data_IF_158714325149
#
_entry.id   IF_158714325149
#
_cell.length_a   1.000
_cell.length_b   1.000
_cell.length_c   1.000
_cell.angle_alpha   90.00
_cell.angle_beta   90.00
_cell.angle_gamma   90.00
#
_symmetry.space_group_name_H-M   'P 1'
#
loop_
_entity.id
_entity.type
_entity.pdbx_description
1 polymer ?
#
# COMPACT_ATOMS: atom_id res chain seq x y z
N UNK A 1 -6.64 -2.22 26.29
CA UNK A 1 -7.83 -2.15 27.10
C UNK A 1 -8.61 -1.42 26.28
N UNK A 2 -8.85 0.24 26.64
CA UNK A 2 -9.57 1.26 25.63
C UNK A 2 -9.38 1.38 24.77
N UNK A 3 -8.16 1.40 24.07
CA UNK A 3 -7.57 1.12 22.67
C UNK A 3 -8.36 0.45 21.64
N UNK A 4 -8.26 -0.74 22.28
CA UNK A 4 -8.54 -2.20 21.47
C UNK A 4 -9.72 -2.07 21.26
N UNK A 5 -11.12 -1.82 22.34
CA UNK A 5 -12.60 -1.42 22.30
C UNK A 5 -12.46 -0.20 21.14
N UNK A 6 -11.68 0.53 21.07
CA UNK A 6 -12.08 2.11 20.19
C UNK A 6 -11.78 0.92 18.59
N UNK A 7 -10.33 0.07 18.31
CA UNK A 7 -10.29 -0.49 17.44
C UNK A 7 -11.60 -1.41 16.74
N UNK A 8 -11.74 -2.24 17.74
CA UNK A 8 -13.27 -3.11 17.38
C UNK A 8 -14.10 -2.50 16.63
N UNK A 9 -15.02 -1.38 17.60
CA UNK A 9 -15.83 -0.37 17.52
C UNK A 9 -15.53 0.50 15.72
N UNK A 10 -14.50 0.82 15.46
CA UNK A 10 -14.41 1.62 14.47
C UNK A 10 -14.09 0.79 13.24
N UNK A 11 -13.59 -0.64 13.52
CA UNK A 11 -13.55 -1.73 12.65
C UNK A 11 -15.45 -2.24 12.09
N UNK A 12 -15.96 -2.26 12.92
CA UNK A 12 -17.40 -2.08 12.39
C UNK A 12 -18.03 -1.19 11.98
N UNK A 13 -17.66 0.17 12.30
CA UNK A 13 -18.12 0.80 11.55
C UNK A 13 -17.72 1.30 9.78
N UNK A 14 -16.00 0.97 9.89
CA UNK A 14 -15.78 1.00 8.54
C UNK A 14 -16.33 0.16 7.43
N UNK A 15 -16.82 -1.21 8.10
CA UNK A 15 -17.62 -2.02 7.49
C UNK A 15 -18.95 -1.84 7.09
N UNK A 16 -19.91 -1.29 8.50
CA UNK A 16 -20.79 -0.29 8.06
C UNK A 16 -21.25 0.42 6.74
N UNK A 17 -19.68 1.39 6.47
CA UNK A 17 -19.25 1.97 5.76
C UNK A 17 -19.34 1.96 4.40
N UNK A 18 -18.87 0.49 4.63
CA UNK A 18 -18.45 -0.18 3.06
C UNK A 18 -16.75 -0.06 2.56
N UNK A 19 -16.15 -0.03 3.69
CA UNK A 19 -14.60 0.69 3.60
C UNK A 19 -13.96 -1.34 3.68
N UNK A 20 -14.93 -1.93 4.97
CA UNK A 20 -14.03 -2.93 5.46
C UNK A 20 -15.53 -4.39 4.73
N UNK A 21 -14.90 -5.51 4.30
CA UNK A 21 -15.98 -5.99 3.05
C UNK A 21 -16.32 -7.09 4.53
N UNK A 22 -15.80 -7.46 5.35
CA UNK A 22 -16.21 -8.58 6.63
C UNK A 22 -16.10 -7.81 7.76
N UNK A 23 -16.79 -8.41 9.33
CA UNK A 23 -16.08 -8.22 10.24
C UNK A 23 -14.20 -8.89 10.29
N UNK A 24 -13.56 -8.16 10.39
CA UNK A 24 -11.75 -8.25 10.35
C UNK A 24 -11.74 -8.83 11.97
N UNK A 25 -11.17 -9.79 12.23
CA UNK A 25 -11.02 -10.19 13.82
C UNK A 25 -10.11 -9.04 13.78
N UNK A 26 -10.36 -8.00 14.92
CA UNK A 26 -9.46 -7.47 15.51
C UNK A 26 -8.92 -8.20 16.68
N UNK A 27 -7.58 -9.15 16.60
CA UNK A 27 -7.06 -9.51 17.22
C UNK A 27 -6.04 -8.83 18.38
N UNK A 28 -6.79 -9.09 19.45
CA UNK A 28 -6.27 -7.97 20.67
C UNK A 28 -4.50 -8.08 20.84
N UNK A 29 -4.52 -6.56 20.99
CA UNK A 29 -2.99 -6.30 20.88
C UNK A 29 -2.20 -6.42 19.40
N UNK A 30 -2.88 -5.99 18.26
CA UNK A 30 -2.39 -5.77 17.35
C UNK A 30 -3.40 -5.01 16.29
N UNK A 31 -3.22 -4.15 15.82
CA UNK A 31 -4.45 -3.22 15.14
C UNK A 31 -4.18 -3.70 13.53
N UNK A 32 -5.06 -4.22 12.86
CA UNK A 32 -5.43 -5.17 11.71
C UNK A 32 -4.91 -3.79 11.01
N UNK A 33 -3.99 -4.22 9.69
CA UNK A 33 -3.45 -3.64 8.52
C UNK A 33 -4.86 -3.63 7.96
N UNK A 34 -5.63 -4.09 7.67
CA UNK A 34 -7.03 -4.12 6.79
C UNK A 34 -7.50 -2.84 7.40
N UNK A 35 -7.80 -2.69 9.02
CA UNK A 35 -8.44 -1.11 9.51
C UNK A 35 -7.64 -0.10 8.97
N UNK A 36 -6.08 -0.45 9.35
CA UNK A 36 -5.32 0.98 8.71
C UNK A 36 -5.79 1.31 6.97
N UNK A 37 -6.02 0.41 5.87
CA UNK A 37 -6.08 0.64 5.17
C UNK A 37 -7.43 1.26 4.63
N UNK A 38 -8.58 0.84 5.08
CA UNK A 38 -10.10 1.26 5.33
C UNK A 38 -9.66 2.82 5.64
N UNK A 39 -9.26 3.22 7.28
CA UNK A 39 -9.23 4.48 7.86
C UNK A 39 -8.54 5.56 6.41
N UNK A 40 -6.85 4.60 6.08
CA UNK A 40 -6.74 5.83 5.01
C UNK A 40 -7.71 6.20 3.42
N UNK A 41 -8.30 4.99 3.36
CA UNK A 41 -8.90 5.06 1.85
C UNK A 41 -10.20 6.14 2.73
N UNK A 42 -10.75 5.89 3.77
CA UNK A 42 -11.67 6.65 4.15
C UNK A 42 -11.60 8.18 4.16
N UNK A 43 -10.04 8.73 4.54
CA UNK A 43 -9.46 9.63 5.29
C UNK A 43 -9.36 10.48 3.20
N UNK A 44 -8.94 9.73 2.69
CA UNK A 44 -8.63 10.01 0.63
C UNK A 44 -10.22 10.09 0.37
N UNK A 45 -11.17 9.39 0.46
CA UNK A 45 -12.43 9.79 0.15
C UNK A 45 -13.22 10.67 0.06
N UNK A 46 -13.07 10.96 1.49
CA UNK A 46 -13.82 12.41 1.85
C UNK A 46 -12.86 13.44 2.06
N UNK A 47 -11.75 13.35 1.40
CA UNK A 47 -10.98 14.50 1.66
C UNK A 47 -10.69 15.51 2.65
N UNK A 48 -10.39 14.30 4.06
CA UNK A 48 -10.36 15.18 5.17
C UNK A 48 -8.79 15.60 5.59
N UNK A 49 -8.11 15.72 4.72
CA UNK A 49 -6.79 16.44 4.46
C UNK A 49 -5.62 14.88 4.92
N UNK A 50 -4.40 15.35 5.76
CA UNK A 50 -3.46 14.50 5.78
C UNK A 50 -3.78 13.55 6.98
N UNK A 51 -3.44 12.21 6.97
CA UNK A 51 -3.76 11.23 7.81
C UNK A 51 -2.30 11.22 8.72
N UNK A 52 -2.34 10.54 9.84
CA UNK A 52 -0.94 10.53 10.76
C UNK A 52 -0.80 9.09 10.37
N UNK A 53 0.02 8.52 9.76
CA UNK A 53 0.09 7.23 10.21
C UNK A 53 1.16 6.30 10.93
N UNK A 54 1.31 6.98 11.48
CA UNK A 54 2.59 6.47 12.51
C UNK A 54 2.35 7.71 13.96
N UNK A 55 1.77 7.03 15.33
CA UNK A 55 1.72 5.62 15.50
C UNK A 55 0.45 5.37 15.28
N UNK A 56 0.12 4.18 15.29
CA UNK A 56 -1.12 3.15 15.05
C UNK A 56 -2.29 3.81 15.96
N UNK A 57 -1.81 4.24 16.80
CA UNK A 57 -2.98 4.46 18.30
C UNK A 57 -3.13 5.74 17.46
N UNK A 58 -2.84 6.35 17.48
CA UNK A 58 -3.04 8.14 16.97
C UNK A 58 -3.50 7.98 15.61
N UNK A 59 -3.52 7.10 14.28
CA UNK A 59 -4.37 6.87 13.65
C UNK A 59 -5.95 6.78 13.68
N UNK A 60 -5.83 5.89 14.56
CA UNK A 60 -7.47 5.21 15.38
C UNK A 60 -7.43 6.29 15.98
N UNK A 61 -7.05 6.73 16.56
CA UNK A 61 -8.03 7.86 17.70
C UNK A 61 -8.64 8.86 16.86
N UNK A 62 -7.77 9.40 16.07
CA UNK A 62 -8.16 10.55 15.22
C UNK A 62 -9.10 10.07 14.25
N UNK A 63 -9.11 9.06 13.54
CA UNK A 63 -10.24 8.37 13.00
C UNK A 63 -11.79 8.22 13.63
N UNK A 64 -11.27 8.06 14.73
CA UNK A 64 -12.72 7.82 15.98
C UNK A 64 -13.46 9.11 16.03
N UNK A 65 -12.38 9.96 16.50
CA UNK A 65 -12.66 11.13 17.25
C UNK A 65 -13.46 12.50 15.75
N UNK A 66 -13.10 11.63 14.10
CA UNK A 66 -14.04 12.75 13.61
C UNK A 66 -14.83 11.80 12.77
N UNK A 67 -15.40 10.85 12.77
CA UNK A 67 -16.06 9.43 12.57
C UNK A 67 -17.32 9.65 13.29
N UNK A 68 -17.00 9.05 14.74
CA UNK A 68 -17.80 8.97 15.84
C UNK A 68 -18.94 10.23 15.96
N UNK A 69 -18.28 11.04 16.13
CA UNK A 69 -19.10 12.15 16.54
C UNK A 69 -20.18 12.93 15.39
N UNK A 70 -19.58 12.77 14.13
CA UNK A 70 -20.26 13.17 13.20
C UNK A 70 -21.47 12.24 12.55
N UNK A 71 -21.58 11.52 13.15
CA UNK A 71 -22.53 10.11 12.47
C UNK A 71 -22.50 9.93 11.44
N UNK A 72 -23.50 9.05 11.21
CA UNK A 72 -24.02 8.43 9.68
C UNK A 72 -24.09 9.63 8.54
N UNK A 73 -23.57 10.74 8.50
CA UNK A 73 -23.39 12.08 7.53
C UNK A 73 -23.60 11.72 6.49
N UNK A 74 -23.36 12.45 5.58
CA UNK A 74 -23.50 12.60 3.98
C UNK A 74 -22.28 11.80 3.67
N UNK A 75 -21.77 10.32 4.20
CA UNK A 75 -20.68 9.67 3.70
C UNK A 75 -20.56 9.17 2.36
N UNK A 76 -20.19 9.31 1.67
CA UNK A 76 -19.18 9.23 0.02
C UNK A 76 -19.00 7.32 0.15
N UNK A 77 -19.43 6.76 -0.53
CA UNK A 77 -19.13 5.14 -0.69
C UNK A 77 -17.76 5.11 -1.15
N UNK A 78 -16.55 4.33 -1.36
CA UNK A 78 -15.22 3.81 -1.75
C UNK A 78 -15.67 4.07 -3.00
N UNK A 79 -14.66 4.46 -4.38
CA UNK A 79 -14.95 4.36 -5.26
C UNK A 79 -14.50 2.80 -5.67
N UNK A 80 -14.86 1.80 -6.68
CA UNK A 80 -14.00 0.62 -7.12
C UNK A 80 -12.60 0.89 -7.33
N UNK A 81 -11.75 -0.03 -7.24
CA UNK A 81 -10.67 0.13 -7.61
C UNK A 81 -9.34 0.88 -6.97
N UNK A 82 -9.66 1.24 -5.44
CA UNK A 82 -8.64 1.93 -5.04
C UNK A 82 -7.58 0.74 -4.20
N UNK A 83 -6.56 1.14 -4.50
CA UNK A 83 -5.32 0.48 -3.97
C UNK A 83 -4.45 0.61 -2.80
N UNK A 84 -4.15 0.17 -1.74
CA UNK A 84 -2.97 1.09 -0.83
C UNK A 84 -1.78 0.18 -0.60
N UNK A 85 -1.04 1.14 -1.30
CA UNK A 85 0.52 0.47 -1.12
C UNK A 85 0.84 1.17 0.26
N UNK A 86 1.28 0.02 0.29
CA UNK A 86 2.23 0.14 1.90
C UNK A 86 3.83 -0.22 2.03
N UNK A 87 5.05 0.56 1.51
CA UNK A 87 6.12 0.25 0.97
C UNK A 87 7.09 -0.30 2.37
N UNK A 88 7.20 -1.98 2.66
CA UNK A 88 7.53 -2.41 3.57
C UNK A 88 8.87 -2.71 3.05
N UNK A 89 9.90 -2.88 3.75
CA UNK A 89 11.53 -3.24 3.84
C UNK A 89 11.51 -4.92 3.85
N UNK A 90 10.47 -5.21 4.89
CA UNK A 90 10.25 -7.08 4.76
C UNK A 90 9.06 -7.21 4.99
N UNK A 91 7.82 -8.00 4.94
CA UNK A 91 7.18 -8.53 5.51
C UNK A 91 7.39 -8.95 6.20
N UNK A 92 6.75 -9.22 8.00
CA UNK A 92 6.43 -10.31 8.77
C UNK A 92 5.73 -11.93 8.18
N UNK A 93 6.15 -12.61 8.70
CA UNK A 93 5.33 -14.17 8.70
C UNK A 93 4.40 -14.13 8.72
N UNK A 94 3.65 -13.36 9.94
CA UNK A 94 2.04 -13.11 9.83
C UNK A 94 1.25 -12.43 9.29
N UNK A 95 2.17 -11.59 8.17
CA UNK A 95 1.69 -10.70 6.94
C UNK A 95 1.63 -11.57 5.76
N UNK A 96 2.36 -12.21 5.55
CA UNK A 96 2.94 -13.18 3.97
C UNK A 96 2.13 -14.61 4.55
N UNK A 97 1.52 -14.55 5.68
CA UNK A 97 -0.09 -15.09 6.19
C UNK A 97 -1.81 -15.09 5.34
N UNK A 98 -1.67 -13.45 6.02
CA UNK A 98 -2.78 -12.98 5.53
C UNK A 98 -2.60 -12.91 4.51
N UNK A 99 -1.43 -12.05 3.18
CA UNK A 99 -1.84 -11.72 1.84
C UNK A 99 -1.14 -12.26 1.50
N UNK A 100 -0.62 -13.42 1.77
CA UNK A 100 0.47 -14.24 0.53
C UNK A 100 2.05 -13.97 0.07
N UNK A 101 2.47 -14.59 -0.62
CA UNK A 101 4.21 -14.86 -0.86
C UNK A 101 4.40 -13.74 -2.18
N UNK A 102 3.97 -13.19 -2.80
CA UNK A 102 4.86 -12.42 -3.93
C UNK A 102 5.48 -11.20 -3.20
N UNK A 103 6.62 -11.26 -3.19
CA UNK A 103 7.08 -9.44 -3.09
C UNK A 103 8.88 -9.60 -3.60
N UNK A 104 8.78 -8.38 -3.38
CA UNK A 104 10.49 -7.53 -4.22
C UNK A 104 10.53 -7.06 -3.14
N UNK A 105 11.60 -6.91 -2.25
CA UNK A 105 12.05 -5.71 -1.35
C UNK A 105 12.00 -4.54 -1.94
N UNK A 106 11.43 -3.32 -1.85
CA UNK A 106 11.33 -2.17 -2.13
C UNK A 106 12.51 -1.18 -1.49
N UNK A 107 13.47 -0.33 -1.74
CA UNK A 107 13.96 0.59 -0.80
C UNK A 107 12.69 1.59 0.00
N UNK A 108 12.76 2.00 1.06
CA UNK A 108 11.94 2.70 1.86
C UNK A 108 12.24 4.27 1.58
N UNK A 109 11.32 5.13 1.06
CA UNK A 109 11.39 6.49 1.12
C UNK A 109 10.12 7.55 1.68
N UNK A 110 9.02 7.00 1.12
CA UNK A 110 7.59 7.52 1.07
C UNK A 110 7.10 6.12 2.06
N UNK A 111 5.82 7.05 2.85
CA UNK A 111 5.07 6.08 3.92
C UNK A 111 4.13 5.44 2.89
N UNK A 112 2.72 4.61 3.73
CA UNK A 112 2.01 4.23 3.05
C UNK A 112 0.84 5.57 1.86
N UNK A 113 0.38 5.01 0.82
CA UNK A 113 -0.23 5.64 -0.17
C UNK A 113 -1.35 4.81 -0.96
N UNK A 114 -2.22 5.75 -1.60
CA UNK A 114 -3.20 4.86 -2.47
C UNK A 114 -3.07 5.60 -3.68
N UNK A 115 -3.21 4.54 -4.86
CA UNK A 115 -3.60 4.74 -6.12
C UNK A 115 -4.76 3.98 -6.40
N UNK A 116 -4.64 4.35 -7.94
CA UNK A 116 -5.96 3.41 -8.76
C UNK A 116 -5.63 2.30 -9.46
N UNK A 117 -6.29 1.52 -9.19
CA UNK A 117 -6.47 0.24 -9.94
C UNK A 117 -6.26 0.65 -11.10
N UNK A 118 -4.86 -0.15 -12.15
CA UNK A 118 -4.68 0.35 -13.46
C UNK A 118 -4.02 -0.88 -14.03
N UNK A 119 -3.92 -1.23 -15.30
CA UNK A 119 -3.01 -1.72 -15.78
C UNK A 119 -1.72 -1.44 -15.74
N UNK A 120 -1.46 -0.17 -15.41
CA UNK A 120 -0.20 0.76 -14.91
C UNK A 120 0.60 0.68 -13.58
N UNK A 121 -0.30 0.39 -12.66
CA UNK A 121 -0.54 0.24 -11.11
C UNK A 121 0.90 -0.02 -10.77
N UNK A 122 1.88 -1.05 -11.42
CA UNK A 122 3.29 -1.34 -10.83
C UNK A 122 3.95 -0.02 -11.13
N UNK A 123 3.58 0.38 -12.63
CA UNK A 123 4.50 1.85 -13.03
C UNK A 123 4.60 2.75 -12.09
N UNK A 124 2.76 3.03 -11.78
CA UNK A 124 2.70 4.55 -10.91
C UNK A 124 3.04 4.32 -9.69
N UNK A 125 3.30 2.95 -8.96
CA UNK A 125 4.09 2.72 -7.45
C UNK A 125 5.35 2.72 -7.78
N UNK A 126 6.03 2.37 -9.04
CA UNK A 126 7.61 2.61 -9.17
C UNK A 126 8.19 3.96 -9.26
N UNK A 127 6.88 4.58 -10.28
CA UNK A 127 7.27 5.98 -10.13
C UNK A 127 6.82 6.93 -8.64
N UNK A 128 5.76 6.75 -8.14
CA UNK A 128 5.67 7.30 -6.65
C UNK A 128 7.03 7.41 -5.77
N UNK A 129 7.68 6.20 -6.17
CA UNK A 129 8.62 5.73 -5.23
C UNK A 129 9.91 6.39 -5.85
N UNK A 130 9.67 6.81 -6.84
CA UNK A 130 10.92 7.48 -6.86
C UNK A 130 11.86 6.87 -8.28
N UNK A 131 11.84 5.41 -8.50
CA UNK A 131 11.96 4.13 -9.39
C UNK A 131 12.41 4.83 -10.69
N UNK A 132 10.99 6.00 -11.18
CA UNK A 132 11.12 5.81 -12.95
C UNK A 132 11.30 7.03 -13.26
N UNK A 133 11.30 8.25 -12.15
CA UNK A 133 11.00 9.41 -12.80
C UNK A 133 12.97 9.66 -13.45
N UNK A 134 12.25 9.50 -14.40
CA UNK A 134 12.96 9.66 -15.69
C UNK A 134 14.07 11.05 -15.74
N UNK A 135 13.92 11.80 -14.31
CA UNK A 135 14.80 12.72 -14.71
C UNK A 135 16.13 12.28 -14.43
N UNK A 136 16.55 11.40 -13.25
CA UNK A 136 17.79 11.51 -12.49
C UNK A 136 18.66 10.22 -13.66
N UNK A 137 20.15 10.94 -13.99
CA UNK A 137 20.99 9.64 -14.53
C UNK A 137 21.47 8.55 -13.67
N UNK A 138 21.04 8.78 -12.46
CA UNK A 138 20.78 7.50 -12.04
C UNK A 138 19.45 6.22 -11.52
N UNK A 139 18.53 6.59 -12.56
CA UNK A 139 17.88 5.53 -12.77
C UNK A 139 18.30 3.99 -13.72
N UNK A 140 19.10 4.29 -14.70
CA UNK A 140 19.79 2.94 -14.81
C UNK A 140 20.45 2.15 -13.30
N UNK A 141 21.22 3.24 -12.75
CA UNK A 141 21.90 2.37 -11.95
C UNK A 141 20.97 1.92 -10.84
N UNK A 142 19.80 2.66 -9.80
CA UNK A 142 18.53 2.18 -9.40
C UNK A 142 18.07 0.94 -9.53
N UNK A 143 17.89 0.78 -11.32
CA UNK A 143 17.09 -0.87 -11.80
C UNK A 143 17.86 -1.20 -11.48
N UNK A 144 19.55 -1.12 -12.19
CA UNK A 144 20.59 -2.26 -12.51
C UNK A 144 20.44 -2.92 -10.50
N UNK A 145 20.72 -2.38 -9.63
CA UNK A 145 20.80 -2.27 -8.20
C UNK A 145 19.25 -3.25 -7.48
N UNK A 146 18.45 -2.79 -8.63
CA UNK A 146 16.94 -3.68 -8.04
C UNK A 146 17.23 -4.96 -8.70
N UNK A 147 17.65 -5.13 -10.00
CA UNK A 147 17.47 -6.03 -11.07
C UNK A 147 18.40 -6.85 -9.98
N UNK A 148 19.70 -6.27 -9.32
CA UNK A 148 20.69 -7.47 -8.71
C UNK A 148 20.51 -7.59 -7.31
N UNK A 149 19.34 -6.68 -6.73
CA UNK A 149 18.92 -7.23 -5.23
C UNK A 149 18.28 -8.35 -5.09
N UNK A 150 17.10 -8.58 -7.03
CA UNK A 150 15.89 -9.46 -6.96
C UNK A 150 15.93 -10.56 -7.92
N UNK A 151 17.33 -10.64 -8.43
CA UNK A 151 17.66 -11.31 -9.61
C UNK A 151 17.25 -13.33 -8.96
N UNK A 152 17.52 -13.77 -8.06
CA UNK A 152 17.34 -14.93 -7.78
C UNK A 152 15.57 -14.73 -8.04
N UNK A 153 14.99 -14.16 -7.51
CA UNK A 153 13.63 -14.11 -7.77
C UNK A 153 12.65 -13.58 -8.63
N UNK A 154 13.40 -13.15 -10.02
CA UNK A 154 13.03 -12.68 -11.26
C UNK A 154 13.39 -14.01 -12.05
N UNK A 155 14.53 -14.51 -11.45
CA UNK A 155 14.84 -15.98 -12.61
C UNK A 155 13.67 -16.92 -12.28
N UNK A 156 13.32 -16.90 -10.84
CA UNK A 156 11.93 -17.97 -10.42
C UNK A 156 10.91 -17.41 -11.56
N UNK A 157 10.98 -16.61 -12.08
CA UNK A 157 9.83 -15.88 -12.92
C UNK A 157 9.98 -15.66 -14.22
N UNK A 158 10.90 -16.15 -14.78
CA UNK A 158 11.45 -16.47 -16.43
C UNK A 158 12.10 -14.83 -16.42
N UNK A 159 11.97 -14.43 -15.49
CA UNK A 159 12.82 -12.76 -15.78
C UNK A 159 13.97 -12.71 -15.78
N UNK A 160 14.98 -12.83 -16.79
CA UNK A 160 16.57 -12.97 -17.18
C UNK A 160 17.26 -12.10 -17.12
N UNK A 161 17.53 -11.09 -16.80
CA UNK A 161 18.05 -9.74 -17.25
C UNK A 161 19.37 -10.65 -18.15
N UNK A 162 19.36 -10.06 -19.15
CA UNK A 162 19.84 -10.32 -20.27
C UNK A 162 21.76 -9.46 -20.31
N UNK A 163 22.84 -9.62 -20.74
CA UNK A 163 23.94 -9.30 -20.38
C UNK A 163 24.01 -7.83 -20.38
N UNK A 164 23.08 -7.04 -21.17
CA UNK A 164 23.56 -5.76 -21.20
C UNK A 164 22.38 -5.26 -20.92
N UNK A 165 22.10 -4.01 -19.54
CA UNK A 165 21.68 -3.03 -19.31
C UNK A 165 20.50 -2.61 -20.62
N UNK A 166 21.14 -1.93 -22.08
CA UNK A 166 20.60 -1.82 -22.92
C UNK A 166 19.40 -2.26 -23.58
N UNK A 167 19.51 -4.21 -23.59
CA UNK A 167 18.87 -4.87 -23.77
C UNK A 167 17.69 -5.14 -23.10
N UNK A 168 17.95 -4.61 -21.55
CA UNK A 168 16.52 -5.29 -20.87
C UNK A 168 15.64 -3.82 -21.15
N UNK A 169 16.15 -2.57 -21.67
CA UNK A 169 15.46 -1.34 -21.50
C UNK A 169 14.47 -1.11 -22.65
N UNK A 170 15.35 -1.43 -23.83
CA UNK A 170 14.64 -1.94 -25.70
C UNK A 170 13.46 -2.82 -25.20
N UNK A 171 13.20 -3.95 -24.04
CA UNK A 171 12.49 -4.99 -23.93
C UNK A 171 11.13 -3.85 -23.11
N UNK A 172 11.92 -3.51 -21.87
CA UNK A 172 10.40 -2.71 -21.29
C UNK A 172 9.87 -1.49 -22.23
N UNK A 173 10.86 -0.99 -23.07
CA UNK A 173 9.91 0.01 -23.99
C UNK A 173 9.18 -0.64 -25.03
N UNK A 174 9.16 -1.96 -25.51
CA UNK A 174 8.38 -2.42 -26.21
C UNK A 174 7.55 -3.59 -25.65
N UNK A 175 7.17 -3.19 -24.30
CA UNK A 175 6.20 -3.54 -23.76
C UNK A 175 5.16 -2.94 -23.00
N UNK A 176 5.55 -1.34 -22.94
CA UNK A 176 4.94 -0.61 -22.58
C UNK A 176 4.36 0.61 -23.53
N UNK A 177 4.39 0.31 -24.92
CA UNK A 177 4.00 1.07 -25.91
C UNK A 177 3.13 -0.21 -26.85
#
# INVERSE_FOLDING_TARGET
>A
GAFDIQAEQLAGLMAELGYLSSQVPVVSGSSSPLLFAAIARFYYVHDLGPLSVCPIDCTVNDAWHRIVPAGRGNWRRSPPGLVVVQPWRRPGMAHIREYGALYAPIACGDGPFILQASETLVHDVLTRLGYTDGVDPLHLEMLTVFFEANKKKLNAHGVTPRRSLAESVALLDGIFS
#
